data_IF_636217142049
#
_entry.id   IF_636217142049
#
_cell.length_a   1.000
_cell.length_b   1.000
_cell.length_c   1.000
_cell.angle_alpha   90.00
_cell.angle_beta   90.00
_cell.angle_gamma   90.00
#
_symmetry.space_group_name_H-M   'P 1'
#
loop_
_entity.id
_entity.type
_entity.pdbx_description
1 polymer ?
#
# COMPACT_ATOMS: atom_id res chain seq x y z
N UNK A 1 -4.85 11.85 6.90
CA UNK A 1 -4.28 12.36 5.27
C UNK A 1 -4.30 10.90 4.20
N UNK A 2 -4.20 11.42 2.95
CA UNK A 2 -4.31 10.51 2.38
C UNK A 2 -2.87 10.08 2.11
N UNK A 3 -2.80 8.46 2.33
CA UNK A 3 -1.47 7.73 1.08
C UNK A 3 -2.00 6.69 0.18
N UNK A 4 -1.10 6.44 -0.23
CA UNK A 4 -1.81 5.16 -1.44
C UNK A 4 -0.66 4.01 -1.32
N UNK A 5 -1.57 2.88 -1.72
CA UNK A 5 -1.03 1.79 -1.63
C UNK A 5 -1.05 0.76 -3.91
N UNK A 6 -0.38 0.76 -4.19
CA UNK A 6 -0.94 -0.23 -5.12
C UNK A 6 -0.32 -1.90 -4.67
N UNK A 7 -1.40 -2.29 -5.56
CA UNK A 7 -1.81 -4.14 -5.26
C UNK A 7 -2.54 -4.72 -6.62
N UNK A 8 -2.65 -5.91 -6.57
CA UNK A 8 -2.72 -6.75 -7.64
C UNK A 8 -4.51 -7.31 -7.00
N UNK A 9 -5.77 -7.04 -8.03
CA UNK A 9 -6.84 -7.41 -8.00
C UNK A 9 -7.34 -8.65 -7.01
N UNK A 10 -6.44 -9.41 -6.95
CA UNK A 10 -6.41 -10.64 -6.66
C UNK A 10 -6.22 -10.51 -4.81
N UNK A 11 -5.14 -9.81 -4.41
CA UNK A 11 -4.90 -9.54 -2.83
C UNK A 11 -6.02 -8.36 -2.59
N UNK A 12 -6.45 -7.56 -3.50
CA UNK A 12 -7.63 -6.49 -2.84
C UNK A 12 -9.11 -7.43 -2.62
N UNK A 13 -8.81 -8.39 -3.10
CA UNK A 13 -10.54 -9.19 -3.17
C UNK A 13 -9.90 -10.24 -1.97
N UNK A 14 -8.68 -11.04 -2.06
CA UNK A 14 -8.69 -11.90 -0.59
C UNK A 14 -8.43 -11.09 0.85
N UNK A 15 -8.27 -10.09 0.81
CA UNK A 15 -8.05 -9.10 1.90
C UNK A 15 -9.73 -8.69 2.21
N UNK A 16 -10.36 -8.56 1.29
CA UNK A 16 -11.92 -8.20 1.50
C UNK A 16 -12.66 -9.22 1.83
N UNK A 17 -12.69 -10.35 1.78
CA UNK A 17 -12.72 -12.21 2.18
C UNK A 17 -12.12 -11.97 3.20
N UNK A 18 -11.56 -11.72 3.96
CA UNK A 18 -10.36 -11.76 5.44
C UNK A 18 -10.71 -10.40 5.92
N UNK A 19 -11.27 -9.90 5.62
CA UNK A 19 -11.52 -8.46 6.65
C UNK A 19 -10.39 -7.66 6.79
N UNK A 20 -9.02 -8.12 6.24
CA UNK A 20 -8.00 -7.20 6.19
C UNK A 20 -7.00 -7.19 5.52
N UNK A 21 -6.14 -6.25 5.24
CA UNK A 21 -5.27 -6.04 4.27
C UNK A 21 -3.71 -6.08 4.92
N UNK A 22 -3.31 -7.68 4.23
CA UNK A 22 -1.58 -7.80 4.94
C UNK A 22 -0.44 -8.21 4.14
N UNK A 23 -1.18 -7.57 2.38
CA UNK A 23 -0.08 -7.69 1.66
C UNK A 23 1.07 -6.56 1.30
N UNK A 24 2.01 -6.70 1.85
CA UNK A 24 3.54 -5.26 2.28
C UNK A 24 3.50 -4.22 0.70
N UNK A 25 3.84 -5.00 -0.42
CA UNK A 25 4.03 -5.16 -1.80
C UNK A 25 3.78 -6.08 -2.25
N UNK A 26 4.04 -5.98 -4.01
CA UNK A 26 4.02 -6.91 -4.62
C UNK A 26 5.04 -8.32 -4.20
N UNK A 27 4.32 -9.42 -4.21
CA UNK A 27 4.88 -10.77 -3.67
C UNK A 27 5.65 -10.83 -2.21
N UNK A 28 5.09 -9.78 -1.46
CA UNK A 28 5.65 -10.09 -0.40
C UNK A 28 4.50 -9.52 0.53
N UNK A 29 4.06 -10.36 2.13
CA UNK A 29 3.14 -10.41 2.49
C UNK A 29 3.84 -8.84 4.17
N UNK A 30 2.74 -8.66 4.50
CA UNK A 30 3.66 -7.80 5.89
C UNK A 30 3.88 -8.47 6.52
N UNK A 31 4.00 -9.87 7.38
CA UNK A 31 5.05 -10.91 8.09
C UNK A 31 6.19 -10.83 7.49
N UNK A 32 6.82 -10.64 5.98
CA UNK A 32 7.79 -10.70 5.43
C UNK A 32 8.32 -9.52 5.92
N UNK A 33 8.20 -8.28 5.54
CA UNK A 33 8.37 -6.83 5.67
C UNK A 33 8.73 -6.38 7.05
N UNK A 34 7.01 -6.67 7.89
CA UNK A 34 7.28 -6.22 8.97
C UNK A 34 6.08 -4.42 9.13
N UNK A 35 5.88 -4.52 7.67
CA UNK A 35 5.12 -3.26 7.63
C UNK A 35 4.92 -2.97 5.63
N UNK A 36 3.74 -2.31 5.40
CA UNK A 36 2.72 -2.19 4.03
C UNK A 36 3.39 -0.82 3.63
N UNK A 37 4.09 -0.63 2.22
CA UNK A 37 4.48 0.07 1.46
C UNK A 37 3.50 0.74 1.11
N UNK A 38 3.86 2.30 1.84
CA UNK A 38 2.65 3.18 0.52
C UNK A 38 3.70 4.16 -0.02
N UNK A 39 2.50 4.92 -0.34
CA UNK A 39 3.31 6.39 -1.62
C UNK A 39 2.17 7.70 -1.19
N UNK A 40 2.79 8.65 -1.11
CA UNK A 40 2.15 10.11 -1.40
C UNK A 40 1.77 10.19 -2.96
N UNK A 41 0.74 11.27 -3.08
CA UNK A 41 -0.11 10.77 -4.84
C UNK A 41 1.25 11.52 -5.47
N UNK A 42 2.44 12.04 -5.48
CA UNK A 42 3.77 12.65 -6.26
C UNK A 42 4.14 10.98 -6.32
N UNK A 43 4.36 10.02 -5.47
CA UNK A 43 5.26 9.09 -5.60
C UNK A 43 4.35 8.22 -6.28
N UNK A 44 3.23 7.48 -6.40
CA UNK A 44 2.35 6.64 -6.82
C UNK A 44 3.00 6.29 -8.82
N UNK A 45 3.06 7.63 -9.09
CA UNK A 45 3.57 7.05 -11.10
C UNK A 45 4.65 6.10 -10.88
N UNK A 46 5.83 6.72 -10.44
CA UNK A 46 7.15 6.25 -10.15
C UNK A 46 7.25 5.22 -9.79
N UNK A 47 6.55 4.55 -8.66
CA UNK A 47 6.52 3.44 -7.98
C UNK A 47 5.98 2.75 -8.73
N UNK A 48 4.62 2.81 -9.86
CA UNK A 48 4.29 1.90 -10.48
C UNK A 48 5.14 1.56 -11.85
N UNK A 49 5.81 2.69 -12.40
CA UNK A 49 6.38 2.41 -13.27
C UNK A 49 7.92 1.48 -13.25
N UNK A 50 8.28 1.69 -11.59
CA UNK A 50 9.64 0.57 -11.30
C UNK A 50 8.98 -0.74 -11.02
N UNK A 51 7.88 -1.22 -10.25
CA UNK A 51 7.26 -2.25 -9.51
C UNK A 51 6.29 -3.08 -10.04
N UNK A 52 5.43 -2.54 -11.22
CA UNK A 52 4.57 -2.71 -11.60
C UNK A 52 4.35 -2.68 -13.05
N UNK A 53 5.05 -2.17 -13.72
CA UNK A 53 5.24 -2.02 -15.63
C UNK A 53 4.75 -3.44 -16.09
N UNK A 54 5.37 -4.35 -15.94
CA UNK A 54 4.58 -5.60 -16.21
C UNK A 54 3.47 -6.45 -15.94
N UNK A 55 2.40 -5.76 -15.17
CA UNK A 55 1.21 -6.30 -14.97
C UNK A 55 0.07 -5.49 -15.84
N UNK A 56 -0.75 -5.86 -16.26
CA UNK A 56 -1.97 -5.46 -17.29
C UNK A 56 -3.06 -4.86 -15.88
N UNK A 57 -3.31 -5.44 -15.01
CA UNK A 57 -4.22 -4.97 -13.67
C UNK A 57 -3.58 -4.82 -12.55
N UNK A 58 -3.39 -3.59 -12.08
CA UNK A 58 -3.05 -2.51 -10.59
C UNK A 58 -4.06 -1.61 -10.11
N UNK A 59 -4.06 -1.92 -8.97
CA UNK A 59 -5.33 -1.31 -7.86
C UNK A 59 -4.23 -0.35 -7.13
N UNK A 60 -4.97 1.24 -7.32
CA UNK A 60 -4.81 1.78 -6.55
C UNK A 60 -5.60 1.96 -5.35
N UNK A 61 -5.24 1.94 -3.91
CA UNK A 61 -5.80 1.71 -2.83
C UNK A 61 -5.30 3.11 -2.41
N UNK A 62 -6.82 4.16 -1.73
CA UNK A 62 -6.46 5.50 -1.24
C UNK A 62 -7.02 5.12 0.51
N UNK A 63 -6.04 5.49 0.84
CA UNK A 63 -6.12 4.62 2.56
C UNK A 63 -6.06 6.43 3.84
N UNK A 64 -7.14 6.59 4.34
CA UNK A 64 -7.15 7.16 5.58
C UNK A 64 -6.20 7.23 6.21
N UNK A 65 -5.24 7.90 6.62
CA UNK A 65 -4.28 7.63 8.02
C UNK A 65 -5.38 7.99 9.50
N UNK A 66 -6.17 8.81 9.46
CA UNK A 66 -6.97 8.62 10.44
C UNK A 66 -7.86 7.42 10.51
N UNK A 67 -8.18 6.77 10.23
CA UNK A 67 -8.62 5.80 10.04
C UNK A 67 -8.01 4.16 10.43
N UNK A 68 -6.88 4.33 10.07
CA UNK A 68 -5.82 3.52 10.44
C UNK A 68 -5.38 3.38 12.33
N UNK A 69 -6.23 1.59 12.48
CA UNK A 69 -5.64 1.11 13.95
C UNK A 69 -4.22 0.73 13.66
N UNK A 70 -3.27 0.45 13.10
CA UNK A 70 -2.01 0.38 12.53
C UNK A 70 -1.43 1.83 12.70
N UNK A 71 -0.01 1.76 13.36
CA UNK A 71 1.13 2.94 13.07
C UNK A 71 1.56 2.97 11.66
N UNK A 72 1.75 4.33 11.27
CA UNK A 72 2.52 4.57 10.54
C UNK A 72 3.27 5.88 10.44
N UNK A 73 4.36 5.60 9.81
CA UNK A 73 5.34 7.13 9.11
C UNK A 73 5.96 7.14 8.24
N UNK A 74 5.93 8.51 7.60
CA UNK A 74 6.55 8.53 6.61
C UNK A 74 8.34 8.53 7.02
N UNK A 75 9.43 7.99 6.30
CA UNK A 75 10.60 7.56 6.22
C UNK A 75 11.12 7.49 5.41
N UNK A 76 12.60 8.00 5.03
CA UNK A 76 13.71 7.39 4.24
C UNK A 76 14.44 5.73 4.81
N UNK A 77 13.66 5.14 4.27
CA UNK A 77 14.96 3.90 4.25
C UNK A 77 15.93 3.91 3.63
N UNK A 78 17.06 2.96 4.09
CA UNK A 78 18.39 3.03 3.34
C UNK A 78 17.86 2.61 1.99
N UNK A 79 18.67 3.30 1.21
CA UNK A 79 18.51 2.87 0.09
C UNK A 79 17.69 3.66 -1.15
N UNK A 80 16.67 4.56 -0.58
CA UNK A 80 15.34 5.16 -0.62
C UNK A 80 16.02 6.71 -1.10
N UNK A 81 15.67 7.07 -2.14
CA UNK A 81 15.93 8.31 -2.46
C UNK A 81 15.38 9.80 -1.86
N UNK A 82 14.07 9.37 -1.42
CA UNK A 82 13.31 9.42 -0.79
C UNK A 82 12.00 9.56 0.27
N UNK A 83 11.78 9.95 1.30
CA UNK A 83 10.71 9.37 2.53
C UNK A 83 9.31 8.72 1.90
N UNK A 84 9.20 7.51 1.77
CA UNK A 84 7.61 7.04 2.06
C UNK A 84 6.83 6.46 3.55
N UNK A 85 5.31 6.51 3.04
CA UNK A 85 4.70 6.33 4.25
C UNK A 85 4.46 5.13 3.99
N UNK A 86 5.05 4.51 5.00
CA UNK A 86 4.12 2.80 5.95
C UNK A 86 3.96 2.61 6.74
N UNK A 87 2.60 1.56 6.39
CA UNK A 87 2.32 1.01 7.99
C UNK A 87 2.46 -0.22 8.38
N UNK A 88 2.89 -0.02 9.36
CA UNK A 88 3.43 -0.97 10.47
C UNK A 88 1.98 -1.78 11.31
N UNK A 89 1.67 -2.71 10.57
CA UNK A 89 0.72 -3.50 10.69
C UNK A 89 -0.52 -3.45 9.65
N UNK A 90 -1.45 -4.79 9.74
CA UNK A 90 -2.43 -5.02 8.97
C UNK A 90 -3.34 -3.50 8.07
N UNK A 91 -3.58 -3.30 7.08
CA UNK A 91 -4.28 -1.99 6.47
C UNK A 91 -5.95 -2.02 7.04
N UNK A 92 -6.59 -1.71 7.85
CA UNK A 92 -7.92 -1.44 8.06
C UNK A 92 -8.74 -1.27 6.94
N UNK A 93 -9.59 -2.27 6.24
CA UNK A 93 -10.63 -2.13 5.16
C UNK A 93 -11.55 -0.63 4.87
N UNK A 94 -11.85 -0.44 6.52
CA UNK A 94 -12.39 1.17 6.93
C UNK A 94 -11.68 1.88 6.13
N UNK A 95 -10.26 1.84 6.45
CA UNK A 95 -9.38 2.89 6.03
C UNK A 95 -9.32 3.37 4.85
N UNK A 96 -9.22 2.28 3.63
CA UNK A 96 -9.15 2.46 2.62
C UNK A 96 -10.99 2.95 1.80
N UNK A 97 -10.87 4.13 1.53
CA UNK A 97 -11.78 5.32 1.34
C UNK A 97 -12.18 5.23 0.10
N UNK A 98 -11.09 4.82 -1.16
CA UNK A 98 -11.42 4.86 -2.44
C UNK A 98 -10.20 3.24 -3.35
N UNK A 99 -10.98 2.96 -4.15
CA UNK A 99 -10.41 1.82 -5.15
C UNK A 99 -10.47 2.02 -6.74
N UNK A 100 -9.25 2.24 -7.02
CA UNK A 100 -9.32 2.39 -8.36
C UNK A 100 -8.10 2.15 -9.08
N UNK A 101 -8.26 1.42 -10.95
CA UNK A 101 -7.16 1.14 -11.78
C UNK A 101 -6.37 2.54 -11.40
N UNK A 102 -5.08 2.12 -11.49
CA UNK A 102 -3.92 2.48 -11.43
C UNK A 102 -3.51 2.79 -12.80
#
# INVERSE_FOLDING_TARGET
MRIFHLTTPEAWAAARESGSYTTSTRGRSLEQEGFVHCSEAHQVEGVHALWFSDLDDVLLLEIDTDLLTSPWRSEQLAGADQAYPHVYGPVDLAAVVDVRRS
#
